data_IF_668491995567
#
_entry.id   IF_668491995567
#
_cell.length_a   1.000
_cell.length_b   1.000
_cell.length_c   1.000
_cell.angle_alpha   90.00
_cell.angle_beta   90.00
_cell.angle_gamma   90.00
#
_symmetry.space_group_name_H-M   'P 1'
#
loop_
_entity.id
_entity.type
_entity.pdbx_description
1 polymer ?
#
# COMPACT_ATOMS: atom_id res chain seq x y z
N UNK A 1 3.67 -13.09 -8.36
CA UNK A 1 2.93 -13.27 -7.20
C UNK A 1 1.48 -12.56 -7.26
N UNK A 2 0.60 -13.11 -7.11
CA UNK A 2 -0.78 -12.84 -7.24
C UNK A 2 -1.35 -11.63 -6.45
N UNK A 3 -1.65 -10.33 -6.99
CA UNK A 3 -2.02 -9.10 -6.61
C UNK A 3 -3.58 -9.59 -7.16
N UNK A 4 -4.06 -10.00 -6.27
CA UNK A 4 -5.73 -10.29 -5.73
C UNK A 4 -6.01 -9.67 -4.95
N UNK A 5 -7.03 -7.79 -4.65
CA UNK A 5 -7.86 -8.06 -3.34
C UNK A 5 -8.99 -9.15 -3.35
N UNK A 6 -9.25 -9.66 -2.79
CA UNK A 6 -11.03 -10.29 -2.43
C UNK A 6 -11.68 -8.81 -2.85
N UNK A 7 -12.03 -8.37 -4.17
CA UNK A 7 -13.15 -8.21 -4.60
C UNK A 7 -14.62 -8.86 -4.78
N UNK A 8 -15.57 -8.17 -3.86
CA UNK A 8 -16.73 -9.41 -3.12
C UNK A 8 -17.67 -8.96 -4.49
N UNK A 9 -17.56 -7.78 -5.24
CA UNK A 9 -18.40 -7.95 -6.64
C UNK A 9 -18.13 -8.32 -8.08
N UNK A 10 -17.12 -9.07 -7.86
CA UNK A 10 -16.27 -9.72 -8.79
C UNK A 10 -16.85 -11.03 -8.85
N UNK A 11 -17.51 -11.83 -7.28
CA UNK A 11 -18.01 -12.76 -7.02
C UNK A 11 -19.66 -12.77 -7.36
N UNK A 12 -20.33 -11.43 -7.40
CA UNK A 12 -21.68 -11.19 -7.52
C UNK A 12 -22.08 -11.72 -8.75
N UNK A 13 -21.46 -12.39 -9.93
CA UNK A 13 -21.91 -12.44 -10.77
C UNK A 13 -22.48 -13.87 -11.28
N UNK A 14 -21.99 -14.94 -10.08
CA UNK A 14 -21.91 -16.17 -10.31
C UNK A 14 -22.90 -16.72 -9.09
N UNK A 15 -24.03 -16.26 -8.35
CA UNK A 15 -25.34 -16.60 -7.53
C UNK A 15 -25.53 -15.41 -6.79
N UNK A 16 -26.75 -14.98 -6.77
CA UNK A 16 -27.92 -14.31 -5.87
C UNK A 16 -27.89 -16.07 -4.81
N UNK A 17 -27.36 -15.29 -3.84
CA UNK A 17 -27.91 -16.69 -2.62
C UNK A 17 -29.30 -16.96 -2.46
N UNK A 18 -29.73 -17.57 -2.26
CA UNK A 18 -31.10 -18.07 -1.70
C UNK A 18 -31.07 -18.16 -1.05
N UNK A 19 -32.24 -17.05 0.49
CA UNK A 19 -32.64 -17.26 1.37
C UNK A 19 -32.93 -18.76 1.41
N UNK A 20 -32.43 -19.18 2.58
CA UNK A 20 -33.02 -20.55 3.12
C UNK A 20 -34.36 -20.98 2.90
N UNK A 21 -34.86 -21.76 2.24
CA UNK A 21 -35.61 -22.85 2.60
C UNK A 21 -35.61 -23.94 1.88
N UNK A 22 -35.42 -24.64 2.50
CA UNK A 22 -35.98 -26.83 2.45
C UNK A 22 -35.02 -27.11 0.96
N UNK A 23 -34.15 -28.42 1.77
CA UNK A 23 -33.41 -29.23 0.73
C UNK A 23 -34.79 -30.39 0.57
N UNK A 24 -35.63 -30.00 -0.18
CA UNK A 24 -36.46 -31.66 -0.91
C UNK A 24 -35.80 -31.38 -2.39
N UNK A 25 -35.53 -32.75 -2.28
CA UNK A 25 -35.28 -33.30 -3.37
C UNK A 25 -35.65 -32.92 -4.39
N UNK A 26 -35.26 -32.01 -5.39
CA UNK A 26 -36.47 -31.38 -6.47
C UNK A 26 -35.47 -32.44 -7.65
N UNK A 27 -35.99 -33.78 -7.65
CA UNK A 27 -35.95 -34.77 -8.58
C UNK A 27 -36.77 -34.76 -10.26
N UNK A 28 -38.27 -34.01 -9.42
CA UNK A 28 -39.04 -33.68 -10.62
C UNK A 28 -38.57 -32.48 -11.34
N UNK A 29 -38.34 -31.79 -10.66
CA UNK A 29 -37.38 -30.17 -11.56
C UNK A 29 -36.16 -31.15 -12.79
N UNK A 30 -35.18 -31.38 -11.74
CA UNK A 30 -34.06 -31.90 -12.68
C UNK A 30 -34.68 -32.97 -13.83
N UNK A 31 -35.39 -34.01 -14.31
CA UNK A 31 -35.66 -34.69 -14.50
C UNK A 31 -36.64 -33.88 -15.73
N UNK A 32 -37.38 -32.70 -15.57
CA UNK A 32 -38.69 -32.05 -16.67
C UNK A 32 -37.02 -31.59 -17.38
N UNK A 33 -36.19 -30.49 -16.60
CA UNK A 33 -35.18 -29.78 -17.44
C UNK A 33 -34.41 -30.69 -18.29
N UNK A 34 -34.17 -31.84 -18.32
CA UNK A 34 -33.63 -32.85 -18.76
C UNK A 34 -34.41 -33.44 -20.03
N UNK A 35 -35.39 -33.63 -20.30
CA UNK A 35 -36.35 -33.83 -20.84
C UNK A 35 -36.59 -32.77 -21.85
N UNK A 36 -36.27 -31.37 -21.83
CA UNK A 36 -36.58 -30.21 -22.25
C UNK A 36 -34.98 -30.10 -22.69
N UNK A 37 -33.99 -30.26 -22.69
CA UNK A 37 -33.25 -29.95 -23.08
C UNK A 37 -32.14 -30.98 -24.07
N UNK A 38 -32.75 -32.30 -23.46
CA UNK A 38 -32.71 -33.50 -25.08
C UNK A 38 -33.37 -32.87 -25.84
N UNK A 39 -34.65 -32.46 -25.60
CA UNK A 39 -35.66 -31.82 -27.07
C UNK A 39 -34.98 -30.90 -27.65
N UNK A 40 -34.07 -30.14 -26.90
CA UNK A 40 -33.13 -29.06 -27.78
C UNK A 40 -33.42 -27.44 -27.01
N UNK A 41 -33.85 -27.92 -25.84
CA UNK A 41 -34.50 -26.54 -25.21
C UNK A 41 -33.07 -25.89 -24.79
N UNK A 42 -32.41 -24.85 -25.35
CA UNK A 42 -31.29 -24.07 -25.26
C UNK A 42 -31.19 -23.66 -23.83
N UNK A 43 -32.45 -22.89 -22.93
CA UNK A 43 -32.45 -22.51 -21.42
C UNK A 43 -32.62 -23.52 -20.85
N UNK A 44 -33.06 -24.90 -20.59
CA UNK A 44 -33.12 -25.55 -19.96
C UNK A 44 -31.69 -26.23 -20.29
N UNK A 45 -31.13 -26.22 -20.78
CA UNK A 45 -29.96 -27.06 -21.40
C UNK A 45 -28.84 -26.31 -20.05
N UNK A 46 -28.94 -24.45 -20.47
CA UNK A 46 -28.10 -23.69 -19.59
C UNK A 46 -28.25 -24.05 -18.12
N UNK A 47 -30.06 -23.68 -17.21
CA UNK A 47 -30.47 -24.17 -16.21
C UNK A 47 -29.67 -25.46 -16.05
N UNK A 48 -29.59 -26.26 -16.81
CA UNK A 48 -28.89 -27.93 -16.31
C UNK A 48 -27.34 -27.71 -15.57
N UNK A 49 -26.56 -26.80 -16.67
CA UNK A 49 -25.66 -26.36 -16.61
C UNK A 49 -25.21 -25.62 -15.29
N UNK A 50 -25.71 -24.44 -14.72
CA UNK A 50 -26.02 -23.78 -13.37
C UNK A 50 -26.52 -25.27 -12.27
N UNK A 51 -27.39 -26.01 -12.19
CA UNK A 51 -27.93 -26.70 -11.48
C UNK A 51 -26.62 -27.87 -11.24
N UNK A 52 -25.69 -28.36 -11.95
CA UNK A 52 -24.93 -28.76 -11.78
C UNK A 52 -23.97 -28.57 -11.27
N UNK A 53 -23.12 -26.91 -11.67
CA UNK A 53 -22.26 -26.70 -11.13
C UNK A 53 -22.52 -26.53 -9.60
N UNK A 54 -23.32 -25.93 -9.72
CA UNK A 54 -23.94 -25.45 -7.70
C UNK A 54 -24.06 -27.26 -7.22
N UNK A 55 -24.43 -28.20 -7.38
CA UNK A 55 -23.63 -29.60 -7.10
C UNK A 55 -22.44 -30.38 -7.05
N UNK A 56 -21.69 -28.76 -7.73
CA UNK A 56 -20.20 -29.60 -7.63
C UNK A 56 -19.77 -30.77 -8.79
N UNK A 57 -20.66 -30.85 -9.43
CA UNK A 57 -20.22 -31.72 -10.94
C UNK A 57 -20.09 -31.02 -11.90
N UNK A 58 -18.83 -30.63 -12.07
CA UNK A 58 -18.14 -29.71 -13.02
C UNK A 58 -18.28 -30.54 -14.64
N UNK A 59 -18.07 -31.66 -14.58
CA UNK A 59 -18.52 -32.41 -15.75
C UNK A 59 -19.45 -32.35 -16.72
N UNK A 60 -20.56 -32.78 -15.54
CA UNK A 60 -22.04 -32.36 -16.44
C UNK A 60 -22.01 -30.65 -16.51
N UNK A 61 -21.82 -30.01 -15.44
CA UNK A 61 -21.81 -28.70 -16.10
C UNK A 61 -21.33 -28.00 -16.99
N UNK A 62 -20.09 -28.48 -17.43
CA UNK A 62 -19.32 -28.07 -18.48
C UNK A 62 -20.20 -28.76 -19.95
N UNK A 63 -20.66 -30.09 -19.84
CA UNK A 63 -21.19 -30.59 -20.96
C UNK A 63 -22.77 -29.93 -21.11
N UNK A 64 -23.44 -29.62 -20.51
CA UNK A 64 -24.43 -28.85 -20.59
C UNK A 64 -24.57 -27.30 -20.96
N UNK A 65 -23.37 -26.34 -20.49
CA UNK A 65 -22.99 -25.17 -20.83
C UNK A 65 -22.09 -25.24 -22.38
N UNK A 66 -22.00 -26.25 -23.02
CA UNK A 66 -21.14 -26.91 -24.22
C UNK A 66 -22.23 -26.75 -25.20
N UNK A 67 -23.13 -27.33 -24.67
CA UNK A 67 -24.50 -27.76 -25.99
C UNK A 67 -25.24 -26.21 -25.95
N UNK A 68 -25.48 -25.90 -24.92
CA UNK A 68 -26.29 -24.82 -24.65
C UNK A 68 -25.44 -23.87 -25.54
N UNK A 69 -24.55 -23.24 -25.32
CA UNK A 69 -23.33 -22.86 -26.26
C UNK A 69 -23.55 -22.26 -27.22
N UNK A 70 -23.14 -23.99 -28.04
CA UNK A 70 -23.20 -24.46 -29.31
C UNK A 70 -24.95 -23.67 -29.86
N UNK A 71 -25.73 -23.63 -28.99
CA UNK A 71 -27.34 -22.97 -29.61
C UNK A 71 -27.18 -21.59 -29.45
N UNK A 72 -26.46 -21.04 -29.10
CA UNK A 72 -26.09 -19.43 -29.28
C UNK A 72 -26.58 -18.76 -27.90
N UNK A 73 -26.38 -19.46 -26.79
CA UNK A 73 -27.06 -18.98 -25.34
C UNK A 73 -25.47 -18.42 -25.11
N UNK A 74 -25.65 -16.93 -24.84
CA UNK A 74 -24.49 -16.31 -24.41
C UNK A 74 -24.05 -16.62 -22.78
N UNK A 75 -24.91 -16.61 -22.22
CA UNK A 75 -24.69 -16.70 -20.72
C UNK A 75 -23.98 -18.19 -20.28
N UNK A 76 -24.15 -19.44 -21.23
CA UNK A 76 -23.25 -20.54 -21.24
C UNK A 76 -22.17 -20.32 -21.98
N UNK A 77 -21.97 -19.72 -22.48
CA UNK A 77 -20.60 -19.49 -23.33
C UNK A 77 -19.63 -18.54 -22.28
N UNK A 78 -20.21 -17.38 -21.85
CA UNK A 78 -20.00 -16.59 -20.53
C UNK A 78 -19.37 -17.64 -19.43
N UNK A 79 -20.15 -18.71 -18.95
CA UNK A 79 -20.28 -19.35 -18.01
C UNK A 79 -19.19 -20.63 -17.87
N UNK A 80 -18.71 -21.03 -19.66
CA UNK A 80 -17.65 -21.73 -19.87
C UNK A 80 -16.41 -21.39 -19.95
N UNK A 81 -16.15 -19.86 -20.06
CA UNK A 81 -14.63 -18.60 -20.16
C UNK A 81 -14.61 -18.84 -18.67
N UNK A 82 -15.39 -18.54 -17.63
CA UNK A 82 -15.02 -18.75 -16.25
C UNK A 82 -14.55 -20.09 -15.98
N UNK A 83 -14.94 -21.16 -16.35
CA UNK A 83 -14.19 -22.80 -15.89
C UNK A 83 -13.73 -22.90 -16.76
N UNK A 84 -13.45 -22.75 -17.62
CA UNK A 84 -11.98 -23.00 -18.11
C UNK A 84 -10.57 -21.81 -17.58
N UNK A 85 -11.38 -21.13 -17.12
CA UNK A 85 -9.94 -20.09 -16.68
C UNK A 85 -9.71 -20.58 -15.11
N UNK A 86 -10.29 -21.38 -14.19
CA UNK A 86 -10.46 -21.94 -12.81
C UNK A 86 -9.96 -23.39 -13.65
N UNK A 87 -9.64 -23.65 -14.19
CA UNK A 87 -9.25 -24.85 -14.66
C UNK A 87 -7.36 -25.17 -15.34
N UNK A 88 -7.09 -23.77 -15.38
CA UNK A 88 -6.06 -23.75 -15.58
C UNK A 88 -5.91 -23.96 -17.49
N UNK A 89 -7.16 -23.70 -18.52
CA UNK A 89 -7.13 -23.57 -20.34
C UNK A 89 -7.76 -22.19 -20.62
N UNK A 90 -6.59 -21.06 -19.69
CA UNK A 90 -6.60 -19.61 -20.86
C UNK A 90 -7.18 -19.11 -22.29
N UNK A 91 -6.29 -20.67 -23.18
CA UNK A 91 -6.60 -19.93 -24.17
C UNK A 91 -8.50 -20.22 -24.77
N UNK A 92 -8.55 -21.64 -24.31
CA UNK A 92 -10.20 -21.98 -24.38
C UNK A 92 -11.11 -21.37 -23.82
N UNK A 93 -10.83 -20.71 -22.15
CA UNK A 93 -11.13 -19.31 -21.53
C UNK A 93 -11.47 -18.20 -22.56
N UNK A 94 -10.23 -17.83 -23.32
CA UNK A 94 -10.22 -16.92 -24.09
C UNK A 94 -11.50 -16.95 -25.54
N UNK A 95 -11.33 -18.25 -26.29
CA UNK A 95 -12.15 -18.49 -26.95
C UNK A 95 -13.71 -18.26 -26.75
N UNK A 96 -13.99 -18.86 -25.79
CA UNK A 96 -15.56 -18.51 -24.58
C UNK A 96 -15.83 -17.24 -24.62
N UNK A 97 -14.76 -16.41 -23.45
CA UNK A 97 -15.03 -14.74 -23.97
C UNK A 97 -15.54 -14.23 -25.44
N UNK A 98 -14.41 -14.63 -25.95
CA UNK A 98 -14.89 -13.63 -27.33
C UNK A 98 -16.02 -13.97 -27.90
N UNK A 99 -16.53 -15.26 -28.31
CA UNK A 99 -17.44 -15.56 -28.56
C UNK A 99 -18.62 -14.63 -27.95
N UNK A 100 -18.87 -14.86 -26.78
CA UNK A 100 -19.47 -14.26 -26.00
C UNK A 100 -19.52 -12.65 -25.96
N UNK A 101 -18.80 -12.15 -25.86
CA UNK A 101 -18.00 -10.94 -26.56
C UNK A 101 -18.59 -10.04 -27.85
N UNK A 102 -18.08 -10.97 -28.78
CA UNK A 102 -18.62 -10.71 -29.91
C UNK A 102 -20.18 -10.53 -30.27
N UNK A 103 -21.14 -11.03 -29.49
CA UNK A 103 -22.44 -11.13 -29.48
C UNK A 103 -22.75 -10.26 -28.60
N UNK A 104 -21.98 -9.37 -27.68
CA UNK A 104 -22.11 -8.07 -27.15
C UNK A 104 -22.22 -8.66 -25.70
N UNK A 105 -22.01 -9.32 -24.96
CA UNK A 105 -21.87 -9.76 -23.73
C UNK A 105 -20.69 -8.74 -23.30
N UNK A 106 -21.05 -7.30 -22.68
CA UNK A 106 -20.14 -7.09 -21.79
C UNK A 106 -19.07 -7.31 -20.56
N UNK A 107 -19.86 -8.03 -19.76
CA UNK A 107 -18.84 -8.62 -18.63
C UNK A 107 -17.86 -9.88 -19.14
N UNK A 108 -18.15 -10.23 -20.68
CA UNK A 108 -17.55 -11.47 -21.13
C UNK A 108 -16.25 -10.23 -22.00
N UNK A 109 -16.27 -9.16 -22.79
CA UNK A 109 -15.46 -8.57 -23.21
C UNK A 109 -14.64 -7.88 -22.19
N UNK A 110 -15.11 -7.63 -20.40
CA UNK A 110 -14.31 -7.14 -19.79
C UNK A 110 -13.41 -8.76 -19.22
N UNK A 111 -13.88 -9.62 -18.93
CA UNK A 111 -12.92 -10.87 -18.56
C UNK A 111 -11.93 -11.15 -19.45
N UNK A 112 -12.16 -11.23 -20.94
CA UNK A 112 -11.51 -11.07 -22.11
C UNK A 112 -10.12 -10.33 -21.85
N UNK A 113 -10.53 -9.00 -22.25
CA UNK A 113 -9.62 -8.04 -21.92
C UNK A 113 -8.96 -8.43 -20.74
N UNK A 114 -8.77 -9.05 -19.50
CA UNK A 114 -8.11 -9.25 -18.41
C UNK A 114 -7.34 -10.38 -18.63
N UNK A 115 -8.17 -11.74 -19.18
CA UNK A 115 -7.28 -12.40 -19.33
C UNK A 115 -6.01 -12.58 -20.74
N UNK A 116 -6.71 -11.34 -21.61
CA UNK A 116 -5.41 -11.12 -22.62
C UNK A 116 -4.03 -9.68 -22.10
N UNK A 117 -4.14 -9.54 -20.90
CA UNK A 117 -3.49 -8.81 -19.84
C UNK A 117 -2.57 -9.66 -19.70
N UNK A 118 -3.37 -10.36 -18.49
CA UNK A 118 -2.22 -11.39 -17.42
C UNK A 118 -1.74 -12.71 -17.92
N UNK A 119 -2.46 -12.76 -19.01
CA UNK A 119 -1.66 -14.40 -19.59
C UNK A 119 -0.91 -13.93 -21.06
N UNK A 120 -1.18 -13.08 -21.57
CA UNK A 120 -0.66 -12.81 -22.96
C UNK A 120 0.29 -11.69 -22.97
N UNK A 121 0.12 -10.29 -21.81
CA UNK A 121 0.78 -9.38 -22.28
C UNK A 121 0.46 -8.03 -23.57
N UNK A 122 -1.09 -8.82 -23.86
CA UNK A 122 -1.55 -8.18 -25.27
C UNK A 122 -2.54 -7.20 -25.24
N UNK A 123 -1.78 -5.78 -24.32
CA UNK A 123 -2.27 -4.40 -24.22
C UNK A 123 -3.07 -4.33 -25.42
N UNK A 124 -2.57 -4.38 -26.44
CA UNK A 124 -3.71 -3.55 -27.47
C UNK A 124 -4.73 -4.35 -27.80
N UNK A 125 -4.55 -5.60 -27.70
CA UNK A 125 -5.78 -6.51 -27.87
C UNK A 125 -6.53 -6.39 -26.43
N UNK A 126 -6.14 -6.20 -25.20
CA UNK A 126 -7.17 -5.54 -24.01
C UNK A 126 -7.57 -4.40 -24.56
N UNK A 127 -6.90 -3.83 -24.47
CA UNK A 127 -7.70 -2.12 -24.45
C UNK A 127 -8.86 -2.05 -25.99
N UNK A 128 -8.57 -2.73 -26.61
CA UNK A 128 -10.10 -2.78 -27.69
C UNK A 128 -11.26 -3.54 -26.68
N UNK A 129 -11.12 -4.39 -26.28
CA UNK A 129 -11.87 -5.28 -25.55
C UNK A 129 -12.64 -4.41 -24.41
N UNK A 130 -11.91 -3.53 -23.97
CA UNK A 130 -12.10 -2.81 -22.36
C UNK A 130 -12.57 -1.71 -23.36
N UNK A 131 -12.84 -1.27 -24.27
CA UNK A 131 -12.91 0.06 -24.87
C UNK A 131 -14.93 -0.02 -25.47
N UNK A 132 -15.07 -1.17 -26.11
CA UNK A 132 -15.62 -1.95 -26.42
C UNK A 132 -16.84 -2.21 -25.13
N UNK A 133 -16.17 -2.92 -24.36
CA UNK A 133 -17.37 -2.70 -22.93
C UNK A 133 -17.77 -0.71 -22.62
N UNK A 134 -16.47 -0.80 -22.39
CA UNK A 134 -16.90 0.92 -21.58
C UNK A 134 -17.38 1.97 -22.57
N UNK A 135 -17.32 1.55 -23.67
CA UNK A 135 -19.05 2.12 -24.81
C UNK A 135 -20.26 1.47 -24.60
N UNK A 136 -20.48 0.03 -24.17
CA UNK A 136 -21.69 -0.74 -24.03
C UNK A 136 -22.23 0.19 -22.31
N UNK A 137 -21.18 0.65 -21.53
CA UNK A 137 -21.60 1.10 -20.30
C UNK A 137 -20.72 0.36 -19.09
N UNK A 138 -20.03 -0.08 -19.56
CA UNK A 138 -19.21 -0.70 -18.37
C UNK A 138 -18.21 -0.10 -17.49
N UNK A 139 -18.62 0.37 -16.19
CA UNK A 139 -18.04 1.00 -15.28
C UNK A 139 -16.71 0.07 -15.04
N UNK A 140 -16.66 -1.00 -14.44
CA UNK A 140 -15.39 -1.85 -14.71
C UNK A 140 -14.61 -1.72 -15.80
N UNK A 141 -14.89 -1.43 -17.00
CA UNK A 141 -14.13 -1.72 -18.31
C UNK A 141 -13.87 -0.10 -18.87
N UNK A 142 -14.44 1.14 -18.44
CA UNK A 142 -13.81 2.46 -18.21
C UNK A 142 -12.76 2.58 -17.14
N UNK A 143 -12.63 2.07 -15.74
CA UNK A 143 -12.11 2.22 -14.79
C UNK A 143 -10.84 1.33 -15.41
N UNK A 144 -10.46 0.47 -15.95
CA UNK A 144 -9.52 -0.30 -16.28
C UNK A 144 -8.97 0.41 -17.35
N UNK A 145 -9.29 0.71 -18.11
CA UNK A 145 -8.96 1.54 -19.34
C UNK A 145 -8.25 2.70 -18.78
N UNK A 146 -8.40 3.88 -18.11
CA UNK A 146 -8.40 4.59 -17.09
C UNK A 146 -6.40 4.55 -16.69
N UNK A 147 -6.92 2.94 -16.10
CA UNK A 147 -5.34 2.17 -15.37
C UNK A 147 -4.66 1.91 -16.27
N UNK A 148 -4.95 1.53 -17.28
CA UNK A 148 -4.31 1.14 -18.46
C UNK A 148 -3.46 2.13 -19.67
N UNK A 149 -4.07 3.32 -19.10
CA UNK A 149 -3.56 4.42 -19.77
C UNK A 149 -2.79 5.11 -19.23
N UNK A 150 -2.67 4.84 -17.82
CA UNK A 150 -1.57 5.34 -16.44
C UNK A 150 -0.29 4.40 -16.83
N UNK A 151 -0.45 3.27 -16.68
CA UNK A 151 0.62 2.20 -16.98
C UNK A 151 1.11 2.64 -17.77
N UNK A 152 0.57 2.84 -19.36
CA UNK A 152 1.28 2.86 -20.67
C UNK A 152 2.35 4.84 -20.22
N UNK A 153 1.56 5.67 -19.17
CA UNK A 153 2.42 7.32 -19.39
C UNK A 153 1.47 7.99 -20.40
N UNK A 154 0.14 7.18 -20.66
CA UNK A 154 -0.91 8.41 -21.17
C UNK A 154 -1.52 9.24 -20.48
N UNK A 155 -0.84 10.17 -20.10
CA UNK A 155 -1.90 11.05 -18.82
C UNK A 155 -2.88 11.50 -19.12
N UNK A 156 -3.14 12.17 -20.76
CA UNK A 156 -4.24 12.70 -20.49
C UNK A 156 -5.71 12.12 -21.04
N UNK A 157 -5.49 10.64 -21.57
CA UNK A 157 -6.29 10.17 -21.83
C UNK A 157 -6.90 8.82 -20.70
N UNK A 158 -5.61 8.66 -19.99
CA UNK A 158 -5.82 8.53 -18.42
C UNK A 158 -6.74 8.90 -17.82
N UNK A 159 -6.52 10.62 -17.50
CA UNK A 159 -7.46 11.48 -17.49
C UNK A 159 -9.19 11.06 -17.72
N UNK A 160 -9.29 11.45 -19.51
CA UNK A 160 -10.24 11.97 -20.12
C UNK A 160 -11.04 10.27 -19.40
N UNK A 161 -10.43 9.17 -19.29
CA UNK A 161 -11.19 7.64 -18.59
C UNK A 161 -11.58 7.88 -17.54
N UNK A 162 -10.40 8.57 -16.41
CA UNK A 162 -10.99 8.71 -14.99
C UNK A 162 -11.60 9.23 -14.67
N UNK A 163 -12.18 10.53 -15.84
CA UNK A 163 -13.30 11.46 -15.75
C UNK A 163 -14.71 10.97 -16.10
N UNK A 164 -14.74 10.18 -17.13
CA UNK A 164 -15.99 9.21 -17.22
C UNK A 164 -16.36 8.28 -16.17
N UNK A 165 -15.61 7.40 -15.78
CA UNK A 165 -15.48 6.94 -14.63
C UNK A 165 -16.33 7.32 -13.06
N UNK A 166 -15.72 8.67 -13.06
CA UNK A 166 -15.97 9.14 -12.02
C UNK A 166 -17.09 10.26 -12.29
N UNK A 167 -17.77 10.73 -13.30
CA UNK A 167 -19.09 11.07 -13.34
C UNK A 167 -19.86 9.68 -13.25
N UNK A 168 -19.31 8.62 -13.71
CA UNK A 168 -20.75 7.00 -13.61
C UNK A 168 -20.66 7.25 -12.09
N UNK A 169 -19.57 7.63 -10.92
CA UNK A 169 -19.74 7.26 -9.77
C UNK A 169 -19.01 6.54 -9.39
N UNK A 170 -17.56 6.24 -10.30
CA UNK A 170 -16.49 5.47 -9.76
C UNK A 170 -15.55 6.58 -8.63
N UNK A 171 -15.90 6.51 -7.11
CA UNK A 171 -15.33 7.49 -6.37
C UNK A 171 -13.50 6.80 -6.34
N UNK A 172 -13.01 5.68 -6.85
CA UNK A 172 -11.34 5.69 -6.98
C UNK A 172 -10.90 6.10 -8.29
N UNK A 173 -11.95 6.29 -9.12
CA UNK A 173 -11.60 7.42 -10.35
C UNK A 173 -11.40 8.81 -10.39
N UNK A 174 -12.53 9.34 -9.22
CA UNK A 174 -12.30 10.20 -8.82
C UNK A 174 -11.17 10.74 -8.11
N UNK A 175 -10.87 10.23 -6.80
CA UNK A 175 -9.83 10.05 -5.99
C UNK A 175 -8.49 10.28 -7.22
N UNK A 176 -8.23 9.35 -8.12
CA UNK A 176 -7.18 8.86 -8.73
C UNK A 176 -6.96 10.39 -9.99
N UNK A 177 -8.33 10.89 -10.52
CA UNK A 177 -8.27 12.45 -10.91
C UNK A 177 -7.46 13.30 -10.29
N UNK A 178 -8.06 13.21 -8.96
CA UNK A 178 -7.69 14.56 -7.56
C UNK A 178 -5.94 14.23 -7.63
N UNK A 179 -5.06 13.30 -8.08
CA UNK A 179 -3.76 13.08 -8.12
C UNK A 179 -3.23 13.32 -9.29
N UNK A 180 -3.54 12.92 -10.54
CA UNK A 180 -3.27 13.56 -11.23
C UNK A 180 -3.61 15.44 -11.80
N UNK A 181 -4.07 15.70 -11.50
CA UNK A 181 -4.85 17.26 -10.88
C UNK A 181 -3.23 18.27 -9.89
N UNK A 182 -3.02 16.93 -8.99
CA UNK A 182 -2.38 17.33 -7.69
C UNK A 182 -0.70 17.46 -8.63
N UNK A 183 -0.51 16.36 -9.61
CA UNK A 183 0.61 16.11 -10.03
C UNK A 183 0.61 17.14 -10.96
N UNK A 184 -0.20 17.63 -12.08
CA UNK A 184 -0.10 18.82 -12.75
C UNK A 184 0.20 20.33 -12.45
N UNK A 185 -0.38 20.40 -10.84
CA UNK A 185 -0.41 21.30 -10.16
C UNK A 185 -1.69 22.00 -10.69
N UNK A 186 -2.78 21.74 -10.59
CA UNK A 186 -4.01 21.75 -10.92
C UNK A 186 -4.71 22.11 -9.49
N UNK A 187 -4.79 23.20 -8.61
CA UNK A 187 -4.89 23.03 -7.23
C UNK A 187 -6.68 22.83 -7.12
N UNK A 188 -7.70 23.49 -7.54
CA UNK A 188 -8.63 23.96 -7.98
C UNK A 188 -9.14 22.81 -8.25
N UNK A 189 -8.62 21.94 -9.64
CA UNK A 189 -9.40 20.54 -9.52
C UNK A 189 -8.83 19.21 -8.77
N UNK A 190 -7.87 19.35 -8.10
CA UNK A 190 -7.41 18.52 -7.13
C UNK A 190 -8.30 18.57 -5.86
N UNK A 191 -8.61 20.23 -5.41
CA UNK A 191 -9.57 20.11 -4.50
C UNK A 191 -10.99 19.46 -4.61
N UNK A 192 -11.67 19.93 -5.83
CA UNK A 192 -13.13 19.80 -6.60
C UNK A 192 -12.43 17.90 -6.86
N UNK A 193 -12.16 17.13 -7.26
CA UNK A 193 -12.46 15.70 -7.44
C UNK A 193 -11.79 14.74 -5.93
N UNK A 194 -11.01 15.44 -5.41
CA UNK A 194 -10.41 14.81 -3.95
C UNK A 194 -12.04 15.12 -2.81
N UNK A 195 -12.70 16.13 -2.93
CA UNK A 195 -13.81 16.60 -2.07
C UNK A 195 -14.70 15.87 -2.34
N UNK A 196 -15.09 15.84 -3.83
CA UNK A 196 -16.02 14.94 -4.47
C UNK A 196 -16.18 13.35 -3.86
N UNK A 197 -14.87 12.95 -4.15
CA UNK A 197 -14.75 11.47 -3.66
C UNK A 197 -14.49 10.96 -1.96
N UNK A 198 -14.25 12.44 -1.10
CA UNK A 198 -14.83 11.74 -0.05
C UNK A 198 -15.94 12.13 0.60
N UNK A 199 -16.50 13.04 0.18
CA UNK A 199 -17.86 13.28 1.08
C UNK A 199 -18.92 12.18 -0.06
N UNK A 200 -18.94 11.46 -1.12
CA UNK A 200 -18.88 10.46 -1.41
C UNK A 200 -19.13 9.57 -0.43
N UNK A 201 -17.96 9.32 0.70
CA UNK A 201 -17.48 8.31 1.08
C UNK A 201 -16.11 7.39 1.12
N UNK A 202 -14.90 7.81 0.01
CA UNK A 202 -13.78 7.36 -0.39
C UNK A 202 -13.01 7.70 0.92
N UNK A 203 -12.56 6.78 1.66
CA UNK A 203 -11.52 7.48 3.29
C UNK A 203 -10.37 7.88 2.14
N UNK A 204 -9.43 7.17 1.24
CA UNK A 204 -8.40 7.88 1.11
C UNK A 204 -8.17 9.13 0.50
N UNK A 205 -9.12 9.32 -0.29
CA UNK A 205 -9.90 10.88 -1.07
C UNK A 205 -9.69 11.64 0.21
N UNK A 206 -10.27 11.49 1.17
CA UNK A 206 -10.66 11.97 2.32
C UNK A 206 -9.36 12.43 3.07
N UNK A 207 -8.36 11.57 3.34
CA UNK A 207 -7.53 11.76 4.50
C UNK A 207 -6.13 12.33 3.33
N UNK A 208 -6.26 11.91 1.86
CA UNK A 208 -5.67 13.20 1.02
C UNK A 208 -5.67 14.31 0.86
N UNK A 209 -7.00 14.69 0.97
CA UNK A 209 -7.49 16.28 0.97
C UNK A 209 -7.16 16.68 2.85
N UNK A 210 -7.26 15.84 3.66
CA UNK A 210 -6.71 16.59 4.55
C UNK A 210 -4.97 17.12 4.70
N UNK A 211 -4.48 16.10 4.25
CA UNK A 211 -2.70 16.29 3.85
C UNK A 211 -2.63 17.51 2.79
N UNK A 212 -3.40 17.65 1.74
CA UNK A 212 -3.15 18.93 1.52
C UNK A 212 -3.62 19.88 1.91
N UNK A 213 -4.78 20.56 2.69
CA UNK A 213 -5.18 21.35 3.29
C UNK A 213 -4.46 21.79 3.98
N UNK A 214 -3.82 20.79 5.00
CA UNK A 214 -2.48 21.17 6.38
C UNK A 214 -1.04 21.32 5.34
N UNK A 215 -0.98 20.93 4.24
CA UNK A 215 0.11 21.62 3.39
C UNK A 215 0.12 23.18 3.01
N UNK A 216 -1.35 23.54 2.72
CA UNK A 216 -2.05 24.59 2.80
C UNK A 216 -2.10 25.40 3.62
N UNK A 217 -2.04 25.26 4.76
CA UNK A 217 -1.91 25.67 5.59
C UNK A 217 -3.49 26.41 5.97
N UNK A 218 -4.16 25.44 6.11
CA UNK A 218 -5.86 25.24 6.44
C UNK A 218 -5.86 23.96 7.39
N UNK A 219 -5.55 24.62 8.62
CA UNK A 219 -5.23 22.94 9.65
C UNK A 219 -6.99 23.11 10.07
N UNK A 220 -8.18 23.77 10.19
CA UNK A 220 -9.57 23.46 9.81
C UNK A 220 -9.75 22.92 9.35
N UNK A 221 -9.84 22.80 8.12
CA UNK A 221 -10.62 22.08 6.65
C UNK A 221 -9.56 21.03 6.91
N UNK A 222 -8.62 20.81 7.34
CA UNK A 222 -7.74 19.18 6.88
C UNK A 222 -8.33 18.67 8.66
N UNK A 223 -9.13 19.27 9.59
CA UNK A 223 -9.26 17.96 10.87
C UNK A 223 -10.41 17.95 10.39
N UNK A 224 -11.54 18.47 9.62
CA UNK A 224 -12.45 18.25 9.11
C UNK A 224 -12.21 16.37 8.18
N UNK A 225 -12.04 17.21 7.32
CA UNK A 225 -11.24 15.44 6.47
C UNK A 225 -10.88 14.93 7.08
N UNK A 226 -10.08 14.53 8.38
CA UNK A 226 -9.53 13.93 8.72
C UNK A 226 -10.15 13.19 9.98
N UNK A 227 -11.18 13.93 10.24
CA UNK A 227 -12.46 12.99 11.12
C UNK A 227 -13.38 12.49 9.85
N UNK A 228 -13.22 12.65 8.83
CA UNK A 228 -14.22 12.39 7.56
C UNK A 228 -13.74 11.23 7.61
N UNK A 229 -12.07 11.00 7.04
CA UNK A 229 -11.66 9.93 6.98
C UNK A 229 -11.33 8.61 7.95
N UNK A 230 -11.46 9.61 9.20
CA UNK A 230 -11.75 8.15 10.40
C UNK A 230 -12.95 7.66 10.54
N UNK A 231 -14.10 8.16 9.94
CA UNK A 231 -15.09 8.08 9.97
C UNK A 231 -15.57 6.82 9.00
N UNK A 232 -14.83 7.24 7.93
CA UNK A 232 -14.36 5.47 6.77
C UNK A 232 -13.40 4.76 6.84
N UNK A 233 -12.55 5.09 8.63
CA UNK A 233 -12.13 3.55 8.60
C UNK A 233 -10.62 3.55 7.77
N UNK A 234 -10.38 4.69 7.63
CA UNK A 234 -8.97 5.29 6.88
C UNK A 234 -8.05 5.03 7.91
N UNK A 235 -6.72 3.96 7.91
CA UNK A 235 -6.11 3.67 8.79
C UNK A 235 -5.17 4.71 9.63
N UNK A 236 -4.67 5.25 8.35
CA UNK A 236 -4.12 6.59 8.93
C UNK A 236 -4.78 8.19 9.31
N UNK A 237 -6.07 8.19 9.62
CA UNK A 237 -6.84 9.43 9.90
C UNK A 237 -6.76 9.63 11.30
N UNK A 238 -6.73 8.66 12.11
CA UNK A 238 -6.61 8.86 14.09
C UNK A 238 -5.34 9.28 14.06
N UNK A 239 -4.21 9.15 13.74
CA UNK A 239 -2.57 9.20 13.77
C UNK A 239 -2.60 10.76 13.33
N UNK A 240 -3.22 11.31 12.69
CA UNK A 240 -3.70 12.77 11.98
C UNK A 240 -4.07 13.51 13.05
N UNK A 241 -4.95 12.81 12.96
CA UNK A 241 -5.93 13.54 14.31
C UNK A 241 -5.45 13.82 15.93
N UNK A 242 -4.47 12.93 16.11
CA UNK A 242 -4.11 12.79 17.14
C UNK A 242 -2.91 14.35 17.14
N UNK A 243 -1.96 13.57 16.49
CA UNK A 243 -1.44 14.62 16.13
C UNK A 243 -1.36 16.07 16.02
N UNK A 244 -2.86 16.86 15.45
CA UNK A 244 -3.40 17.81 15.89
C UNK A 244 -3.72 18.36 16.97
N UNK A 245 -4.42 17.32 17.48
CA UNK A 245 -5.01 17.46 19.16
C UNK A 245 -3.49 17.98 20.24
N UNK A 246 -2.51 17.33 19.49
CA UNK A 246 -1.27 16.82 20.30
C UNK A 246 -0.50 18.21 20.32
N UNK A 247 -1.00 19.26 19.04
CA UNK A 247 0.05 20.02 18.54
C UNK A 247 -0.64 21.24 19.40
N UNK A 248 -2.05 20.98 19.58
CA UNK A 248 -2.64 21.93 20.34
C UNK A 248 -2.55 21.62 22.02
N UNK A 249 -1.92 20.93 22.03
CA UNK A 249 -1.77 20.48 23.74
C UNK A 249 -2.62 19.69 24.07
N UNK A 250 -4.10 19.17 23.65
CA UNK A 250 -5.16 18.50 23.83
C UNK A 250 -4.73 17.00 24.10
N UNK A 251 -3.96 16.93 25.26
CA UNK A 251 -3.68 15.50 25.60
C UNK A 251 -4.61 14.57 25.46
N UNK A 252 -5.89 14.89 26.13
CA UNK A 252 -6.74 14.03 26.36
C UNK A 252 -7.73 13.39 25.02
N UNK A 253 -7.58 14.61 24.10
CA UNK A 253 -8.03 13.96 22.71
C UNK A 253 -6.74 13.62 21.86
N UNK A 254 -5.74 13.91 21.88
CA UNK A 254 -5.04 13.00 21.58
C UNK A 254 -4.49 11.62 21.60
N UNK A 255 -4.29 11.68 23.19
CA UNK A 255 -4.71 9.97 23.37
C UNK A 255 -5.88 9.07 23.05
N UNK A 256 -6.78 10.16 23.02
CA UNK A 256 -8.11 8.97 22.64
C UNK A 256 -7.85 8.94 20.89
N UNK A 257 -7.55 9.93 20.09
CA UNK A 257 -6.90 9.31 18.82
C UNK A 257 -5.91 7.90 18.30
N UNK A 258 -4.76 9.03 19.37
CA UNK A 258 -3.71 7.51 19.00
C UNK A 258 -4.06 6.50 19.79
N UNK A 259 -4.48 6.03 20.78
CA UNK A 259 -4.82 4.58 21.20
C UNK A 259 -6.03 4.26 20.09
N UNK A 260 -7.19 4.78 19.33
CA UNK A 260 -7.94 4.39 18.20
C UNK A 260 -6.62 3.86 17.16
N UNK A 261 -5.92 4.86 17.02
CA UNK A 261 -4.78 4.58 15.86
C UNK A 261 -3.72 3.01 15.82
N UNK A 262 -3.59 3.35 17.35
CA UNK A 262 -2.41 1.96 17.69
C UNK A 262 -3.32 0.61 18.30
N UNK A 263 -4.61 1.05 17.98
CA UNK A 263 -5.39 -0.32 17.67
C UNK A 263 -5.46 -1.04 16.38
N UNK A 264 -5.13 -0.98 15.20
CA UNK A 264 -4.53 -1.04 14.03
C UNK A 264 -3.56 -1.80 14.59
N UNK A 265 -2.91 -2.05 15.24
CA UNK A 265 -1.57 -2.55 15.06
C UNK A 265 -0.09 -1.79 14.55
N UNK A 266 -0.54 -0.71 14.41
CA UNK A 266 0.75 0.27 13.70
C UNK A 266 2.01 0.83 15.09
N UNK A 267 3.17 -0.16 14.72
CA UNK A 267 3.96 0.19 15.75
C UNK A 267 4.00 1.68 16.05
N UNK A 268 4.44 2.26 15.48
CA UNK A 268 4.47 3.51 15.32
C UNK A 268 3.18 4.49 16.04
N UNK A 269 2.29 4.64 16.12
CA UNK A 269 0.73 4.92 16.65
C UNK A 269 1.06 4.53 17.86
N UNK A 270 1.19 3.02 18.37
CA UNK A 270 1.83 2.19 19.91
C UNK A 270 2.45 3.03 20.36
N UNK A 271 4.07 3.30 19.49
CA UNK A 271 5.07 4.04 20.32
C UNK A 271 4.08 5.77 20.66
N UNK A 272 4.14 6.36 19.89
CA UNK A 272 2.95 7.29 20.19
C UNK A 272 1.83 7.28 21.16
N UNK A 273 1.35 6.62 21.22
CA UNK A 273 0.16 6.19 22.55
C UNK A 273 0.83 5.94 23.65
N UNK A 274 1.68 5.46 23.94
CA UNK A 274 2.84 5.48 25.14
C UNK A 274 3.44 7.07 25.58
N UNK A 275 3.89 7.74 24.82
CA UNK A 275 4.31 8.89 24.94
C UNK A 275 3.67 9.97 25.72
N UNK A 276 2.41 10.07 25.05
CA UNK A 276 1.01 10.30 25.62
C UNK A 276 0.74 10.49 26.76
N UNK A 277 0.59 9.12 26.91
CA UNK A 277 0.14 8.84 28.47
C UNK A 277 1.16 8.63 29.46
N UNK A 278 2.51 8.89 28.80
CA UNK A 278 4.05 9.38 30.15
C UNK A 278 3.53 10.88 30.22
N UNK A 279 2.97 11.40 29.18
CA UNK A 279 2.55 13.03 29.47
C UNK A 279 1.78 13.32 30.31
N UNK A 280 0.29 12.26 30.26
CA UNK A 280 -0.33 12.32 31.12
C UNK A 280 -0.35 11.91 32.94
N UNK A 281 1.11 11.16 32.95
CA UNK A 281 1.70 10.81 33.92
C UNK A 281 0.42 9.37 34.14
N UNK A 282 0.31 8.74 33.00
CA UNK A 282 -0.71 7.24 33.29
C UNK A 282 0.73 6.50 32.91
N UNK A 283 1.34 5.62 33.69
CA UNK A 283 2.13 4.71 33.47
C UNK A 283 1.72 3.95 33.06
N UNK A 284 0.77 3.02 33.42
CA UNK A 284 0.00 2.19 32.73
C UNK A 284 -0.54 1.68 31.83
N UNK A 285 -0.96 3.35 31.58
CA UNK A 285 -1.57 3.29 29.81
C UNK A 285 -0.05 3.19 29.07
N UNK A 286 1.29 3.77 29.63
CA UNK A 286 2.46 4.03 28.95
C UNK A 286 3.11 2.54 28.79
N UNK A 287 3.42 1.56 30.09
CA UNK A 287 3.76 0.58 29.77
C UNK A 287 2.90 -0.63 29.18
N UNK A 288 1.48 -0.10 28.60
CA UNK A 288 0.61 -1.39 28.14
C UNK A 288 0.96 -1.03 26.67
N UNK A 289 1.50 0.41 25.90
CA UNK A 289 1.36 0.45 24.81
C UNK A 289 2.71 0.49 24.58
N UNK A 290 3.77 1.02 25.33
CA UNK A 290 5.16 0.70 25.19
C UNK A 290 5.70 -0.81 25.02
N UNK A 291 5.15 -1.77 25.34
CA UNK A 291 5.22 -2.98 25.88
C UNK A 291 4.79 -3.82 24.43
N UNK A 292 3.50 -3.36 23.72
CA UNK A 292 3.28 -3.71 22.53
C UNK A 292 3.99 -3.12 21.12
N UNK A 293 4.48 -2.14 21.29
CA UNK A 293 5.31 -2.07 20.09
C UNK A 293 6.57 -2.05 20.12
N UNK A 294 7.44 -2.57 21.70
CA UNK A 294 8.39 -3.69 21.83
C UNK A 294 8.42 -4.38 21.58
N UNK A 295 7.47 -5.47 22.06
CA UNK A 295 7.50 -6.55 21.16
C UNK A 295 7.23 -6.86 19.78
N UNK A 296 6.33 -5.42 19.02
CA UNK A 296 6.54 -5.29 17.67
C UNK A 296 8.22 -5.04 16.89
N UNK A 297 9.42 -4.94 18.15
CA UNK A 297 10.27 -4.84 17.39
C UNK A 297 11.07 -3.35 17.60
N UNK A 298 10.22 -2.23 18.24
CA UNK A 298 10.16 -1.11 18.26
C UNK A 298 11.59 -0.27 19.75
N UNK A 299 12.93 -0.22 18.75
CA UNK A 299 13.74 -0.22 19.89
C UNK A 299 13.31 1.07 20.68
N UNK A 300 12.67 2.01 20.44
CA UNK A 300 12.18 3.21 21.12
C UNK A 300 11.75 2.79 21.98
N UNK A 301 10.62 1.99 21.56
CA UNK A 301 9.54 1.93 22.84
C UNK A 301 10.09 0.65 23.81
N UNK A 302 10.92 -0.06 23.20
CA UNK A 302 11.77 -0.89 23.93
C UNK A 302 12.64 -0.18 24.76
N UNK A 303 13.32 0.86 25.17
CA UNK A 303 13.71 1.65 26.19
C UNK A 303 13.09 2.31 26.46
N UNK A 304 12.12 2.74 26.32
CA UNK A 304 10.90 3.54 27.39
C UNK A 304 10.25 2.51 28.19
N UNK A 305 9.60 1.58 27.93
CA UNK A 305 9.26 0.46 28.58
C UNK A 305 10.44 -0.13 29.86
N UNK A 306 11.66 -0.92 29.16
CA UNK A 306 12.41 -0.80 30.05
C UNK A 306 12.36 0.69 31.02
N UNK A 307 13.16 1.78 31.07
CA UNK A 307 12.64 2.71 31.95
C UNK A 307 11.79 2.82 32.76
N UNK A 308 10.38 2.46 32.41
CA UNK A 308 9.13 2.36 33.12
C UNK A 308 9.24 1.04 34.40
N UNK A 309 9.76 -0.01 33.95
CA UNK A 309 9.75 -1.03 34.59
C UNK A 309 10.96 -0.84 35.36
N UNK A 310 11.78 -0.10 35.77
CA UNK A 310 12.90 -0.37 36.31
C UNK A 310 12.15 1.36 37.69
N UNK A 311 11.40 2.31 36.90
CA UNK A 311 10.80 2.99 37.92
C UNK A 311 9.64 2.87 38.32
N UNK A 312 8.70 2.43 38.24
CA UNK A 312 7.27 2.14 38.50
C UNK A 312 7.60 0.51 39.45
N UNK A 313 8.45 -0.10 38.57
CA UNK A 313 8.35 -1.21 39.59
C UNK A 313 9.12 -1.82 40.07
N UNK A 314 10.36 -1.28 40.26
CA UNK A 314 11.75 -1.79 40.50
C UNK A 314 12.21 -2.62 39.96
N UNK A 315 11.91 -3.23 38.75
CA UNK A 315 12.21 -4.44 38.02
C UNK A 315 13.01 -4.64 36.67
N UNK A 316 14.77 -4.63 38.02
CA UNK A 316 15.69 -4.63 37.18
C UNK A 316 16.41 -5.65 35.93
N UNK A 317 15.34 -6.88 36.29
CA UNK A 317 15.58 -7.76 35.42
C UNK A 317 14.84 -7.75 34.06
N UNK A 318 13.49 -7.07 34.06
CA UNK A 318 12.63 -6.81 33.14
C UNK A 318 13.35 -5.80 32.04
N UNK A 319 13.95 -4.53 32.99
CA UNK A 319 14.58 -3.30 32.69
C UNK A 319 15.89 -3.95 31.92
N UNK A 320 16.73 -4.63 32.09
CA UNK A 320 17.77 -5.12 31.14
C UNK A 320 17.45 -5.85 30.30
N UNK A 321 16.43 -6.95 30.23
CA UNK A 321 16.08 -7.24 29.11
C UNK A 321 15.77 -6.23 28.01
N UNK A 322 14.65 -5.56 28.44
CA UNK A 322 14.27 -5.06 27.20
C UNK A 322 15.54 -3.53 26.83
N UNK A 323 16.45 -3.27 27.64
CA UNK A 323 17.29 -2.47 27.53
C UNK A 323 18.62 -3.15 26.16
N UNK A 324 18.93 -4.49 26.38
CA UNK A 324 19.17 -5.42 25.48
C UNK A 324 18.51 -5.78 23.84
N UNK A 325 17.22 -5.89 24.22
CA UNK A 325 16.76 -5.79 23.03
C UNK A 325 16.84 -4.43 22.10
N UNK A 326 16.80 -3.60 22.78
CA UNK A 326 16.40 -2.27 21.89
C UNK A 326 18.37 -1.86 21.56
N UNK A 327 18.63 -2.48 22.63
CA UNK A 327 20.28 -2.02 22.01
C UNK A 327 20.84 -3.22 21.02
N UNK A 328 20.37 -4.28 20.83
CA UNK A 328 20.58 -5.08 20.02
C UNK A 328 20.30 -4.36 18.62
N UNK A 329 18.82 -3.94 18.89
CA UNK A 329 18.28 -3.12 17.43
C UNK A 329 18.88 -1.81 16.86
N UNK A 330 19.82 -1.42 17.89
CA UNK A 330 21.10 -0.24 17.75
C UNK A 330 20.57 1.37 18.04
N UNK A 331 19.87 0.78 19.58
CA UNK A 331 19.15 1.81 20.34
C UNK A 331 20.40 2.35 21.08
N UNK A 332 21.16 3.69 20.56
CA UNK A 332 22.53 3.66 21.73
C UNK A 332 22.01 3.86 22.89
N UNK A 333 21.31 4.95 23.42
CA UNK A 333 21.19 4.87 24.77
C UNK A 333 20.79 3.71 25.41
N UNK A 334 20.20 3.01 24.83
CA UNK A 334 19.65 1.67 25.78
C UNK A 334 20.99 0.76 25.97
N UNK A 335 22.12 1.43 25.43
CA UNK A 335 23.38 0.40 25.04
C UNK A 335 23.91 0.57 26.17
N UNK A 336 24.28 2.52 26.41
CA UNK A 336 24.71 2.83 27.90
C UNK A 336 23.74 2.36 29.34
N UNK A 337 22.50 2.69 29.40
CA UNK A 337 21.71 2.35 30.45
C UNK A 337 21.95 0.46 30.72
N UNK A 338 22.18 -0.23 29.75
CA UNK A 338 22.41 -1.39 29.72
C UNK A 338 23.82 -1.81 30.29
N UNK A 339 24.77 -1.11 30.05
CA UNK A 339 25.73 -1.04 30.29
C UNK A 339 26.06 -0.52 31.92
N UNK A 340 25.41 0.45 32.24
CA UNK A 340 25.54 0.79 33.34
C UNK A 340 25.04 -0.10 34.32
N UNK A 341 23.88 -1.10 33.86
CA UNK A 341 23.60 -1.61 35.12
C UNK A 341 24.11 -3.25 35.10
N UNK A 342 24.56 -3.81 33.94
CA UNK A 342 25.72 -4.70 33.97
C UNK A 342 26.92 -4.04 34.99
N UNK A 343 27.47 -3.32 34.86
CA UNK A 343 28.26 -2.54 35.87
C UNK A 343 28.29 -2.77 36.93
N UNK A 344 26.89 -2.18 37.23
CA UNK A 344 26.92 -2.01 38.60
C UNK A 344 26.12 -3.49 39.23
N UNK A 345 26.11 -4.63 38.42
CA UNK A 345 26.06 -5.88 38.65
C UNK A 345 26.85 -6.47 38.98
N UNK A 346 28.42 -5.93 38.72
CA UNK A 346 29.66 -6.33 38.42
C UNK A 346 30.30 -7.07 37.16
N UNK A 347 29.12 -7.27 36.15
CA UNK A 347 29.53 -7.68 34.97
C UNK A 347 30.66 -6.24 33.71
N UNK A 348 31.76 -6.19 34.62
CA UNK A 348 32.43 -5.22 34.23
C UNK A 348 32.66 -5.33 32.50
N UNK A 349 32.79 -6.69 31.90
CA UNK A 349 33.44 -6.79 30.87
C UNK A 349 32.22 -6.66 29.79
N UNK A 350 31.16 -7.52 30.30
CA UNK A 350 29.74 -7.59 29.03
C UNK A 350 29.73 -5.57 28.96
N UNK A 351 29.74 -4.95 30.31
CA UNK A 351 29.28 -3.22 29.83
C UNK A 351 29.96 -3.27 29.14
N UNK A 352 31.32 -3.29 29.19
CA UNK A 352 32.69 -2.31 28.07
C UNK A 352 32.42 -2.99 26.83
N UNK A 353 31.86 -4.17 26.47
CA UNK A 353 31.43 -4.29 24.99
C UNK A 353 30.15 -3.59 24.80
N UNK A 354 29.54 -3.63 25.23
CA UNK A 354 28.55 -2.65 24.74
C UNK A 354 28.33 -1.12 24.73
N UNK A 355 29.42 -0.77 25.29
CA UNK A 355 29.83 0.71 25.00
C UNK A 355 31.07 0.68 24.08
N UNK A 356 31.98 -0.03 23.94
CA UNK A 356 33.11 -0.10 22.77
C UNK A 356 32.95 -0.70 21.41
N UNK A 357 31.91 -1.42 21.47
CA UNK A 357 30.88 -2.05 19.93
C UNK A 357 29.52 -2.41 19.69
N UNK A 358 28.97 -1.12 20.20
CA UNK A 358 27.36 -1.31 19.98
C UNK A 358 27.20 -1.81 18.53
N UNK A 359 26.42 -2.56 18.92
CA UNK A 359 25.50 -3.18 17.44
C UNK A 359 24.88 -2.37 16.68
N UNK A 360 25.31 -2.45 15.30
CA UNK A 360 25.06 -1.44 14.89
C UNK A 360 23.43 -1.63 14.64
N UNK A 361 22.24 -0.75 13.86
CA UNK A 361 21.00 -1.40 13.59
C UNK A 361 20.57 -2.14 12.10
N UNK A 362 20.12 -2.62 12.53
CA UNK A 362 19.76 -3.77 10.85
C UNK A 362 20.06 -2.87 9.47
N UNK A 363 19.16 -1.61 9.50
CA UNK A 363 19.41 -0.34 8.34
C UNK A 363 20.93 -0.03 7.96
N UNK A 364 21.95 -0.15 9.15
CA UNK A 364 23.11 0.40 8.55
C UNK A 364 24.41 -0.97 8.55
N UNK A 365 23.16 -2.42 7.99
CA UNK A 365 24.26 -3.62 7.65
C UNK A 365 23.97 -4.01 6.56
N UNK A 366 23.20 -2.61 5.47
CA UNK A 366 22.92 -2.76 4.22
C UNK A 366 23.54 -3.28 3.42
N UNK A 367 23.60 -4.85 2.88
CA UNK A 367 24.75 -5.02 2.01
C UNK A 367 24.69 -4.51 1.04
N UNK A 368 25.56 -5.09 -0.53
CA UNK A 368 25.50 -3.65 -1.66
C UNK A 368 24.55 -4.50 -2.13
N UNK A 369 23.93 -5.97 -2.22
CA UNK A 369 22.52 -6.90 -3.22
C UNK A 369 21.06 -5.83 -2.53
N UNK A 370 21.58 -5.36 -0.91
CA UNK A 370 19.82 -4.54 -0.91
C UNK A 370 20.04 -3.24 -1.02
N UNK A 371 21.26 -2.31 -0.88
CA UNK A 371 21.18 -1.58 -1.77
C UNK A 371 21.13 -1.00 -3.50
N UNK A 372 21.49 -2.31 -4.21
CA UNK A 372 21.06 -2.56 -5.34
C UNK A 372 19.40 -2.14 -5.42
N UNK A 373 18.44 -3.16 -4.88
CA UNK A 373 17.27 -3.57 -4.88
C UNK A 373 16.33 -2.69 -4.54
N UNK A 374 17.21 -1.70 -3.53
CA UNK A 374 16.33 0.00 -3.17
C UNK A 374 16.51 0.78 -3.98
N UNK A 375 17.73 0.59 -5.04
CA UNK A 375 17.85 1.75 -5.89
C UNK A 375 16.80 1.17 -7.14
N UNK A 376 16.71 -0.04 -7.41
CA UNK A 376 15.98 -0.50 -8.46
C UNK A 376 14.67 -0.14 -8.39
N UNK A 377 14.27 -0.50 -6.88
CA UNK A 377 12.95 -0.03 -6.76
C UNK A 377 12.53 1.76 -6.64
N UNK A 378 13.43 2.23 -6.75
CA UNK A 378 13.10 3.72 -6.57
C UNK A 378 13.24 4.35 -8.30
N UNK A 379 14.19 3.45 -9.36
CA UNK A 379 14.09 3.56 -10.39
C UNK A 379 13.02 3.07 -10.94
N UNK A 380 12.44 1.90 -10.90
CA UNK A 380 11.18 1.41 -11.16
C UNK A 380 9.81 2.09 -11.07
N UNK A 381 10.23 2.93 -9.95
CA UNK A 381 9.18 4.16 -9.02
C UNK A 381 8.87 5.36 -9.50
N UNK A 382 10.19 5.98 -10.02
CA UNK A 382 10.21 7.01 -10.95
C UNK A 382 9.87 6.73 -12.50
N UNK A 383 10.29 5.63 -12.93
CA UNK A 383 9.88 5.10 -14.09
C UNK A 383 8.40 5.06 -14.33
N UNK A 384 7.47 4.30 -13.49
CA UNK A 384 5.83 4.24 -13.64
C UNK A 384 4.78 5.52 -13.39
N UNK A 385 6.16 6.51 -12.71
CA UNK A 385 5.52 8.10 -12.79
C UNK A 385 5.51 8.98 -13.75
N UNK A 386 6.35 8.61 -15.02
CA UNK A 386 6.62 9.19 -16.24
C UNK A 386 7.95 10.08 -15.65
N UNK A 387 8.45 9.35 -14.76
CA UNK A 387 9.88 10.50 -14.53
C UNK A 387 10.40 9.96 -15.56
N UNK A 388 11.76 10.76 -16.33
CA UNK A 388 12.73 9.86 -16.78
C UNK A 388 13.87 9.21 -16.37
N UNK A 389 14.32 8.41 -16.82
CA UNK A 389 14.73 7.29 -16.51
C UNK A 389 15.77 7.59 -16.12
N UNK A 390 16.06 6.99 -14.34
CA UNK A 390 17.31 6.99 -13.47
C UNK A 390 18.45 5.87 -13.95
N UNK A 391 19.63 5.65 -13.82
CA UNK A 391 20.39 5.11 -13.78
C UNK A 391 20.53 4.23 -12.05
N UNK A 392 19.98 2.78 -12.37
CA UNK A 392 20.14 2.29 -10.81
C UNK A 392 21.41 2.60 -10.07
N UNK A 393 22.66 2.33 -11.00
CA UNK A 393 24.10 2.17 -10.37
C UNK A 393 24.22 3.77 -9.66
N UNK A 394 23.65 5.18 -10.22
CA UNK A 394 23.72 6.32 -9.65
C UNK A 394 22.79 6.65 -8.53
N UNK A 395 21.69 6.09 -8.25
CA UNK A 395 20.98 5.64 -7.02
C UNK A 395 21.77 4.88 -6.15
N UNK A 396 22.33 3.99 -6.56
CA UNK A 396 23.07 2.92 -5.45
C UNK A 396 24.47 3.83 -4.59
N UNK A 397 24.96 4.45 -5.66
CA UNK A 397 26.26 5.42 -5.47
C UNK A 397 25.79 6.45 -4.26
N UNK A 398 24.37 6.90 -4.57
CA UNK A 398 23.72 7.93 -3.78
C UNK A 398 23.68 7.46 -2.26
N UNK A 399 22.83 6.37 -2.49
CA UNK A 399 22.38 5.49 -1.41
C UNK A 399 23.48 5.19 -0.29
N UNK A 400 24.16 4.27 -1.44
CA UNK A 400 25.43 3.31 -0.45
C UNK A 400 26.61 4.87 0.04
N UNK A 401 27.08 5.93 -0.23
CA UNK A 401 27.37 6.90 -0.45
C UNK A 401 27.09 7.67 1.28
N UNK A 402 25.70 7.89 1.17
CA UNK A 402 24.98 8.51 2.82
C UNK A 402 24.83 7.92 3.59
N UNK A 403 25.03 6.69 3.76
CA UNK A 403 25.18 5.33 4.59
C UNK A 403 26.21 5.04 4.86
N UNK A 404 27.27 5.09 4.12
CA UNK A 404 28.82 5.61 4.20
C UNK A 404 28.69 6.35 5.57
N UNK A 405 28.79 8.03 4.86
CA UNK A 405 29.25 8.94 5.74
C UNK A 405 28.27 9.30 6.88
N UNK A 406 26.87 8.78 7.12
CA UNK A 406 26.63 9.08 8.10
C UNK A 406 26.73 8.02 9.25
N UNK A 407 27.12 7.05 8.91
CA UNK A 407 27.64 5.88 10.01
C UNK A 407 27.59 6.18 11.20
N UNK A 408 28.97 7.15 11.28
CA UNK A 408 29.88 7.13 12.72
C UNK A 408 28.96 8.69 13.08
N UNK A 409 27.92 9.06 13.00
CA UNK A 409 27.45 9.82 13.80
C UNK A 409 26.50 9.20 14.49
N UNK A 410 26.58 9.58 15.74
CA UNK A 410 25.78 9.06 16.89
C UNK A 410 24.77 10.39 17.30
N UNK A 411 23.33 10.00 18.06
CA UNK A 411 22.23 10.71 17.97
C UNK A 411 22.51 11.86 18.18
N UNK A 412 21.57 12.66 17.73
CA UNK A 412 21.52 14.71 17.93
C UNK A 412 22.74 15.11 17.83
N UNK A 413 23.79 14.78 16.61
CA UNK A 413 24.28 15.77 15.84
C UNK A 413 23.31 16.11 14.35
N UNK A 414 23.73 17.79 14.12
CA UNK A 414 23.16 17.97 13.09
C UNK A 414 23.57 17.70 11.75
N UNK A 415 23.00 16.39 11.15
CA UNK A 415 24.08 15.44 10.06
C UNK A 415 24.39 16.28 9.21
N UNK A 416 23.91 17.45 8.49
CA UNK A 416 24.27 18.66 7.64
C UNK A 416 25.79 19.26 8.21
N UNK A 417 25.38 19.78 9.64
CA UNK A 417 26.48 21.21 10.31
C UNK A 417 27.59 19.82 9.96
N UNK A 418 27.47 18.72 10.47
CA UNK A 418 28.66 17.91 10.81
C UNK A 418 29.36 16.63 9.67
N UNK A 419 28.88 17.17 8.84
CA UNK A 419 29.15 16.89 7.42
C UNK A 419 29.66 18.01 6.74
N UNK A 420 29.51 19.52 6.70
CA UNK A 420 29.54 20.53 6.04
C UNK A 420 31.09 20.63 6.81
N UNK A 421 31.48 20.52 7.96
CA UNK A 421 32.72 20.85 8.45
C UNK A 421 33.85 20.13 8.36
N UNK A 422 33.49 18.32 8.16
CA UNK A 422 34.28 17.45 8.33
C UNK A 422 34.79 17.30 6.44
N UNK A 423 34.21 17.87 5.71
CA UNK A 423 33.87 17.53 4.35
C UNK A 423 34.42 18.80 3.28
N UNK A 424 34.07 20.08 4.12
CA UNK A 424 34.74 20.94 3.51
C UNK A 424 33.46 21.71 2.79
N UNK A 425 32.19 20.63 2.24
CA UNK A 425 31.65 21.01 0.91
C UNK A 425 30.79 22.14 1.72
N UNK A 426 29.61 23.09 0.77
CA UNK A 426 28.99 23.70 1.62
C UNK A 426 27.56 23.15 2.03
N UNK A 427 26.98 23.74 2.71
CA UNK A 427 25.80 23.11 3.76
C UNK A 427 24.53 22.76 2.58
N UNK A 428 24.45 24.36 2.09
CA UNK A 428 23.60 23.16 0.55
C UNK A 428 23.74 22.38 0.05
N UNK A 429 24.77 21.82 -0.55
CA UNK A 429 24.74 20.61 -1.45
C UNK A 429 24.66 19.65 -0.40
N UNK A 430 25.03 19.49 0.73
CA UNK A 430 24.74 18.27 1.46
C UNK A 430 23.37 18.15 1.93
N UNK A 431 22.58 19.08 2.54
CA UNK A 431 21.11 19.34 2.50
C UNK A 431 20.13 18.85 0.81
N UNK A 432 21.03 19.48 -0.21
CA UNK A 432 20.20 19.16 -0.93
C UNK A 432 20.20 17.45 -1.85
N UNK A 433 21.56 16.65 -1.27
CA UNK A 433 21.68 15.24 -1.13
C UNK A 433 20.86 14.46 -0.18
N UNK A 434 20.74 15.05 1.14
CA UNK A 434 20.03 14.92 2.00
C UNK A 434 18.88 14.75 1.50
N UNK A 435 18.07 15.64 1.02
CA UNK A 435 16.94 15.79 0.08
C UNK A 435 16.20 14.84 -0.60
N UNK A 436 17.40 14.96 -1.68
CA UNK A 436 17.12 13.95 -2.67
C UNK A 436 17.00 12.16 -2.29
N UNK A 437 18.01 12.17 -1.10
CA UNK A 437 17.71 10.00 -0.63
C UNK A 437 16.77 10.47 -0.12
N UNK A 438 16.15 11.28 0.55
CA UNK A 438 14.78 11.12 1.39
C UNK A 438 14.08 10.95 0.28
N UNK A 439 13.53 11.66 -0.78
CA UNK A 439 12.74 11.31 -1.83
C UNK A 439 12.74 9.79 -2.23
N UNK A 440 13.87 9.56 -2.69
CA UNK A 440 14.38 7.88 -3.08
C UNK A 440 13.77 7.13 -2.60
N UNK A 441 13.86 7.19 -1.18
CA UNK A 441 13.21 6.06 0.06
C UNK A 441 11.93 6.39 0.41
N UNK A 442 11.38 7.53 0.02
CA UNK A 442 9.80 7.51 0.22
C UNK A 442 9.06 7.98 -0.97
N UNK A 443 8.57 6.72 -1.84
CA UNK A 443 7.83 6.38 -2.94
C UNK A 443 6.51 7.04 -2.63
N UNK A 444 6.16 8.51 -2.52
CA UNK A 444 5.03 8.74 -2.73
C UNK A 444 4.95 10.49 -1.32
N UNK A 445 5.97 11.00 -1.60
CA UNK A 445 6.00 12.73 -0.95
C UNK A 445 6.69 13.35 -2.15
N UNK A 446 6.78 14.25 -2.37
CA UNK A 446 7.30 15.55 -2.97
C UNK A 446 7.80 14.96 -5.27
N UNK A 447 8.01 16.35 -5.98
CA UNK A 447 8.37 15.56 -7.15
C UNK A 447 9.59 14.97 -7.55
N UNK A 448 9.83 13.81 -8.05
CA UNK A 448 11.15 12.95 -8.22
C UNK A 448 12.64 14.02 -8.72
N UNK A 449 13.09 13.99 -8.29
CA UNK A 449 14.52 14.45 -8.47
C UNK A 449 14.63 14.21 -10.29
N UNK A 450 14.56 15.25 -11.08
CA UNK A 450 15.80 15.51 -12.01
C UNK A 450 16.52 14.48 -12.26
N UNK A 451 16.85 14.05 -13.84
CA UNK A 451 18.13 13.46 -14.02
C UNK A 451 19.73 14.54 -13.81
N UNK A 452 19.13 16.05 -13.69
CA UNK A 452 20.17 16.89 -13.56
C UNK A 452 20.46 17.02 -11.97
N UNK A 453 19.27 16.84 -11.28
CA UNK A 453 19.54 16.59 -10.13
C UNK A 453 20.35 15.46 -9.63
N UNK A 454 20.28 14.72 -10.58
CA UNK A 454 20.66 13.60 -9.77
C UNK A 454 21.81 13.08 -10.15
N UNK A 455 22.56 13.93 -11.23
CA UNK A 455 23.81 14.03 -11.47
C UNK A 455 24.60 15.16 -10.59
N UNK A 456 23.83 16.43 -10.38
CA UNK A 456 24.71 17.37 -8.99
C UNK A 456 24.82 16.95 -7.98
N UNK A 457 23.44 15.61 -7.45
CA UNK A 457 23.99 14.92 -5.84
C UNK A 457 24.62 14.28 -6.09
N UNK A 458 25.35 13.38 -7.23
CA UNK A 458 26.15 12.43 -7.85
C UNK A 458 27.85 13.03 -7.34
N UNK A 459 27.88 14.58 -7.80
CA UNK A 459 28.69 15.16 -7.46
C UNK A 459 29.67 15.36 -6.17
N UNK A 460 28.38 15.80 -5.45
CA UNK A 460 28.40 15.93 -4.27
C UNK A 460 28.44 14.56 -3.06
N UNK A 461 28.11 13.75 -3.75
CA UNK A 461 28.00 12.25 -3.11
C UNK A 461 30.10 11.46 -3.32
N UNK A 462 30.42 11.79 -4.62
CA UNK A 462 31.62 11.40 -5.30
C UNK A 462 32.77 12.27 -4.30
N UNK A 463 32.10 13.46 -4.31
CA UNK A 463 33.10 14.49 -2.98
C UNK A 463 33.27 14.38 -2.06
N UNK A 464 32.17 13.56 -1.26
CA UNK A 464 31.97 13.05 0.10
C UNK A 464 32.68 12.06 0.43
N UNK A 465 32.81 10.73 -0.95
CA UNK A 465 33.73 9.46 -0.72
C UNK A 465 34.88 9.71 -1.04
N UNK A 466 35.54 11.05 -1.61
CA UNK A 466 36.85 10.95 -1.74
C UNK A 466 37.35 11.71 -0.60
N UNK A 467 36.79 12.21 -0.10
CA UNK A 467 37.17 13.24 0.90
C UNK A 467 36.96 12.67 2.18
N UNK A 468 36.28 11.29 2.40
CA UNK A 468 36.31 10.63 3.56
C UNK A 468 37.41 9.76 4.08
N UNK A 469 38.12 10.48 5.29
CA UNK A 469 39.17 9.20 5.59
C UNK A 469 38.11 8.48 7.24
N UNK A 470 37.83 7.16 7.08
CA UNK A 470 37.43 6.80 8.48
C UNK A 470 37.83 6.98 9.34
#
# INVERSE_FOLDING_TARGET
MGWWPDDPEAAAGLVPTPRSTEHENDTDGETALLLAAHGGDVQAAHLLGRHFAQRGDRSAARHWWERAAAAGNLDSAYNLGIWHEKHGTPTEAARWYELAANAGDVEAAVNLAILLLDQHGDVPAARRWFETAAKAGSRAATRRLALLCEDGGEVKAAGEWHRRAAMDGDLASAHDLGFLAYASGEEDETLRWWELAARSGHADAAYHLGLFLQANRDPEGAEAFFRLAAKNEHPGAASQLGGIALSLGDLRTARAWFERAACTGRIDDQRTAGFVCVEMSDARGAGHWFSRAAAGGDPEAAFNFGLLLIAEHSDLQGGQHWFRQAAQAGHHRAAVELAALLSAAGFSREAERWLSDPPSPPWSRTTEPELVARAELAAAAVARRGGAPLRVADLTEILGTWDLVTRPLRDHTDVTAWLTERSGLPSGAIEHLASVRATLLRPGGAPWPTPVEIEHVLVTARALRSGWSP
#
